data_IF_498272008020
#
_entry.id   IF_498272008020
#
_cell.length_a   1.000
_cell.length_b   1.000
_cell.length_c   1.000
_cell.angle_alpha   90.00
_cell.angle_beta   90.00
_cell.angle_gamma   90.00
#
_symmetry.space_group_name_H-M   'P 1'
#
loop_
_entity.id
_entity.type
_entity.pdbx_description
1 polymer ?
#
# COMPACT_ATOMS: atom_id res chain seq x y z
N UNK A 1 -1.32 25.37 12.62
CA UNK A 1 -1.09 25.46 11.53
C UNK A 1 -0.96 26.86 10.84
N UNK A 2 -0.47 27.10 10.16
CA UNK A 2 -0.23 28.83 9.27
C UNK A 2 -0.40 28.08 7.61
N UNK A 3 -1.09 28.98 7.28
CA UNK A 3 -1.68 28.68 5.79
C UNK A 3 -0.21 29.17 5.30
N UNK A 4 0.98 29.79 5.59
CA UNK A 4 2.14 29.51 4.72
C UNK A 4 3.15 28.39 4.84
N UNK A 5 2.69 27.57 5.79
CA UNK A 5 2.99 26.57 6.05
C UNK A 5 2.66 25.25 5.17
N UNK A 6 1.66 25.40 4.37
CA UNK A 6 1.70 24.83 3.16
C UNK A 6 2.44 25.00 1.60
N UNK A 7 2.60 27.12 1.97
CA UNK A 7 3.00 27.19 0.72
C UNK A 7 4.65 26.72 0.85
N UNK A 8 5.12 26.84 1.67
CA UNK A 8 6.62 26.86 2.29
C UNK A 8 6.84 25.34 1.94
N UNK A 9 6.34 24.58 2.27
CA UNK A 9 6.08 22.82 1.93
C UNK A 9 6.08 22.86 0.69
N UNK A 10 5.90 23.64 -0.62
CA UNK A 10 5.72 23.54 -2.18
C UNK A 10 4.69 23.20 -2.40
N UNK A 11 3.68 22.97 -1.49
CA UNK A 11 2.22 23.04 -1.88
C UNK A 11 1.43 23.63 -2.24
N UNK A 12 0.93 24.23 -3.46
CA UNK A 12 0.38 25.24 -4.41
C UNK A 12 -1.30 25.47 -3.54
N UNK A 13 -1.97 26.12 -3.11
CA UNK A 13 -3.03 26.69 -2.09
C UNK A 13 -4.15 27.48 -3.13
N UNK A 14 -5.37 27.06 -2.54
CA UNK A 14 -6.17 28.23 -3.21
C UNK A 14 -7.56 28.72 -2.41
N UNK A 15 -7.70 29.58 -2.23
CA UNK A 15 -9.15 29.59 -1.59
C UNK A 15 -10.65 28.99 -1.57
N UNK A 16 -11.38 28.28 -0.94
CA UNK A 16 -12.65 28.51 -1.16
C UNK A 16 -13.42 28.62 -0.17
N UNK A 17 -14.79 28.63 -0.60
CA UNK A 17 -16.16 29.53 0.31
C UNK A 17 -15.97 29.05 1.18
N UNK A 18 -16.48 29.86 2.33
CA UNK A 18 -16.71 29.56 3.97
C UNK A 18 -17.88 28.32 3.72
N UNK A 19 -17.83 27.44 4.32
CA UNK A 19 -18.69 25.61 4.91
C UNK A 19 -18.56 25.25 3.80
N UNK A 20 -18.02 25.26 2.77
CA UNK A 20 -17.95 24.90 1.35
C UNK A 20 -17.03 24.47 0.40
N UNK A 21 -16.62 23.75 0.17
CA UNK A 21 -15.64 22.83 -0.86
C UNK A 21 -15.85 23.90 -2.79
N UNK A 22 -15.57 24.66 -2.70
CA UNK A 22 -16.18 25.49 -3.93
C UNK A 22 -15.60 26.43 -4.21
N UNK A 23 -14.32 26.60 -4.98
CA UNK A 23 -13.74 27.72 -5.19
C UNK A 23 -13.66 28.93 -5.21
N UNK A 24 -13.23 30.28 -4.63
CA UNK A 24 -13.39 31.38 -4.67
C UNK A 24 -12.65 32.49 -5.89
N UNK A 25 -13.67 33.12 -5.91
CA UNK A 25 -12.76 34.24 -7.18
C UNK A 25 -12.58 33.85 -8.65
N UNK A 26 -11.61 34.30 -9.24
CA UNK A 26 -10.85 33.63 -10.60
C UNK A 26 -9.24 32.84 -10.06
N UNK A 27 -10.01 31.75 -9.83
CA UNK A 27 -8.83 30.60 -8.99
C UNK A 27 -8.54 29.66 -10.01
N UNK A 28 -9.00 29.67 -11.03
CA UNK A 28 -8.55 28.94 -12.16
C UNK A 28 -7.08 29.53 -12.20
N UNK A 29 -6.75 30.76 -12.25
CA UNK A 29 -5.63 31.42 -11.95
C UNK A 29 -4.13 30.35 -11.48
N UNK A 30 -4.45 29.80 -10.10
CA UNK A 30 -4.07 29.58 -9.19
C UNK A 30 -3.47 27.68 -9.57
N UNK A 31 -4.49 27.53 -10.86
CA UNK A 31 -3.87 26.07 -11.23
C UNK A 31 -3.26 26.55 -12.36
N UNK A 32 -2.48 27.29 -12.61
CA UNK A 32 -1.12 27.96 -13.43
C UNK A 32 -0.49 28.34 -12.67
N UNK A 33 -0.64 29.15 -11.67
CA UNK A 33 0.90 30.10 -11.09
C UNK A 33 0.16 30.03 -9.88
N UNK A 34 1.20 29.26 -8.82
CA UNK A 34 1.11 29.54 -7.47
C UNK A 34 0.72 30.74 -6.47
N UNK A 35 0.21 30.53 -5.55
CA UNK A 35 -0.37 31.75 -4.65
C UNK A 35 1.23 32.14 -3.88
N UNK A 36 1.40 33.18 -3.79
CA UNK A 36 2.79 33.63 -2.71
C UNK A 36 2.00 33.46 -1.26
N UNK A 37 2.95 33.67 -0.43
CA UNK A 37 2.63 33.94 0.74
C UNK A 37 1.74 34.75 1.75
N UNK A 38 2.73 36.30 0.61
CA UNK A 38 1.92 37.42 0.74
C UNK A 38 0.27 37.77 0.25
N UNK A 39 0.12 36.95 -0.92
CA UNK A 39 -1.01 36.84 -1.31
C UNK A 39 -2.04 36.29 -0.28
N UNK A 40 -1.72 34.95 -0.05
CA UNK A 40 -2.41 33.86 1.12
C UNK A 40 -3.05 34.70 1.88
N UNK A 41 -1.84 35.73 2.96
CA UNK A 41 -1.83 36.14 3.92
C UNK A 41 -3.07 37.60 3.82
N UNK A 42 -2.76 38.06 2.42
CA UNK A 42 -4.02 39.24 2.33
C UNK A 42 -5.50 38.49 2.26
N UNK A 43 -5.66 37.65 1.51
CA UNK A 43 -6.79 36.96 1.28
C UNK A 43 -7.55 35.66 2.72
N UNK A 44 -6.86 35.32 3.66
CA UNK A 44 -7.60 35.00 4.66
C UNK A 44 -6.99 36.23 6.18
N UNK A 45 -6.36 37.10 5.43
CA UNK A 45 -6.87 38.71 6.43
C UNK A 45 -7.61 39.29 5.95
N UNK A 46 -8.30 38.84 4.78
CA UNK A 46 -10.02 40.19 4.25
C UNK A 46 -10.77 39.67 4.51
N UNK A 47 -11.09 38.34 4.23
CA UNK A 47 -12.31 37.85 4.44
C UNK A 47 -13.02 37.24 5.85
N UNK A 48 -14.19 37.61 5.68
CA UNK A 48 -15.09 37.08 6.92
C UNK A 48 -16.21 36.74 6.36
N UNK A 49 -16.66 35.42 6.86
CA UNK A 49 -16.06 34.47 7.19
C UNK A 49 -14.77 34.15 6.56
N UNK A 50 -13.83 33.13 7.60
CA UNK A 50 -12.45 33.23 6.81
C UNK A 50 -12.54 32.01 5.72
N UNK A 51 -11.55 31.88 4.54
CA UNK A 51 -12.24 31.25 3.34
C UNK A 51 -11.73 29.74 4.05
N UNK A 52 -12.24 28.54 3.06
CA UNK A 52 -11.33 27.24 3.69
C UNK A 52 -10.17 26.87 2.49
N UNK A 53 -9.35 26.13 3.13
CA UNK A 53 -8.16 26.01 2.16
C UNK A 53 -8.51 24.54 1.46
N UNK A 54 -7.99 24.91 -0.22
CA UNK A 54 -7.58 24.26 -1.26
C UNK A 54 -6.34 23.71 -1.40
N UNK A 55 -5.83 22.50 -1.28
CA UNK A 55 -4.66 22.25 -1.94
C UNK A 55 -5.00 22.09 -3.69
N UNK A 56 -4.34 22.46 -4.37
CA UNK A 56 -3.85 22.24 -5.63
C UNK A 56 -2.83 20.82 -5.99
N UNK A 57 -3.75 19.63 -6.69
CA UNK A 57 -2.78 18.58 -6.93
C UNK A 57 -2.21 18.84 -8.06
N UNK A 58 -1.21 17.56 -8.05
CA UNK A 58 0.07 17.48 -9.23
C UNK A 58 0.68 18.25 -9.36
N UNK A 59 1.62 18.82 -10.79
CA UNK A 59 2.55 19.53 -11.21
C UNK A 59 2.59 20.75 -10.60
N UNK A 60 1.81 21.77 -9.96
CA UNK A 60 2.33 22.53 -9.50
C UNK A 60 2.46 22.87 -8.05
N UNK A 61 1.90 21.41 -7.53
CA UNK A 61 2.88 21.26 -6.06
C UNK A 61 3.30 19.90 -5.82
N UNK A 62 4.26 19.99 -6.68
CA UNK A 62 5.20 19.10 -6.70
C UNK A 62 5.32 17.98 -7.69
N UNK A 63 4.15 17.32 -7.94
CA UNK A 63 3.65 15.78 -8.25
C UNK A 63 2.74 15.68 -6.69
N UNK A 64 2.13 16.52 -6.17
CA UNK A 64 1.08 15.92 -5.40
C UNK A 64 0.28 15.12 -5.79
N UNK A 65 -0.08 13.68 -5.74
CA UNK A 65 -1.40 12.95 -5.63
C UNK A 65 -1.74 12.93 -4.02
N UNK A 66 -3.18 13.01 -4.11
CA UNK A 66 -4.06 12.25 -2.89
C UNK A 66 -5.16 11.48 -3.14
N UNK A 67 -5.05 10.57 -2.26
CA UNK A 67 -5.90 9.25 -2.39
C UNK A 67 -7.21 9.53 -1.42
N UNK A 68 -8.90 9.99 -2.27
CA UNK A 68 -9.45 10.72 -1.49
C UNK A 68 -10.71 9.28 -1.45
N UNK A 69 -10.65 8.81 -0.28
CA UNK A 69 -11.71 7.31 0.06
C UNK A 69 -12.52 7.97 1.19
N UNK A 70 -13.94 7.58 0.20
CA UNK A 70 -15.37 7.68 1.34
C UNK A 70 -15.51 6.97 2.50
N UNK A 71 -16.39 7.67 3.37
CA UNK A 71 -16.41 7.44 4.38
C UNK A 71 -16.82 6.09 4.70
N UNK A 72 -17.64 5.32 3.97
CA UNK A 72 -17.95 4.06 3.99
C UNK A 72 -17.13 3.04 3.47
N UNK A 73 -15.35 3.25 3.15
CA UNK A 73 -14.68 2.68 2.14
C UNK A 73 -13.24 2.82 3.52
N UNK A 74 -13.67 3.41 4.09
CA UNK A 74 -12.02 3.95 5.65
C UNK A 74 -11.58 2.90 6.45
N UNK A 75 -13.08 1.81 6.87
CA UNK A 75 -12.75 0.70 7.28
C UNK A 75 -11.89 -0.87 6.61
N UNK A 76 -11.77 -0.24 5.35
CA UNK A 76 -11.64 -1.37 4.20
C UNK A 76 -9.35 -0.38 3.81
N UNK A 77 -9.55 0.44 3.97
CA UNK A 77 -8.54 1.21 3.46
C UNK A 77 -7.36 0.67 4.31
N UNK A 78 -7.74 0.07 5.59
CA UNK A 78 -6.53 -0.09 6.19
C UNK A 78 -5.95 -1.48 5.83
N UNK A 79 -6.44 -2.06 4.85
CA UNK A 79 -6.03 -3.73 4.52
C UNK A 79 -5.58 -3.54 2.37
N UNK A 80 -5.67 -1.91 2.33
CA UNK A 80 -5.00 -1.55 1.13
C UNK A 80 -3.35 -1.01 1.51
N UNK A 81 -2.59 -1.04 0.70
CA UNK A 81 -0.95 -1.36 1.02
C UNK A 81 -0.66 0.47 1.24
N UNK A 82 -1.24 0.87 1.61
CA UNK A 82 -0.39 2.08 1.63
C UNK A 82 0.63 2.54 3.10
N UNK A 83 1.92 3.06 2.61
CA UNK A 83 3.08 3.48 3.49
C UNK A 83 2.20 4.27 5.23
N UNK A 84 2.80 3.41 6.28
CA UNK A 84 2.09 4.16 7.33
C UNK A 84 2.66 4.98 8.06
N UNK A 85 3.25 5.87 7.60
CA UNK A 85 4.04 7.17 7.55
C UNK A 85 3.36 8.25 6.50
N UNK A 86 2.60 7.95 5.78
CA UNK A 86 2.01 8.87 4.36
C UNK A 86 1.37 9.71 5.35
N UNK A 87 1.37 10.99 5.06
CA UNK A 87 0.40 12.02 5.54
C UNK A 87 -0.92 11.95 5.75
N UNK A 88 -1.96 12.06 6.61
CA UNK A 88 -2.95 11.48 6.49
C UNK A 88 -4.10 12.42 6.96
N UNK A 89 -5.52 12.99 6.44
CA UNK A 89 -6.53 13.87 6.62
C UNK A 89 -7.57 13.09 6.79
N UNK A 90 -7.94 13.16 8.17
CA UNK A 90 -9.73 12.93 7.91
C UNK A 90 -10.74 14.12 7.75
N UNK A 91 -11.36 13.82 6.33
CA UNK A 91 -12.39 14.59 5.66
C UNK A 91 -13.56 14.72 6.80
N UNK A 92 -13.87 15.83 6.60
CA UNK A 92 -15.30 16.19 7.03
C UNK A 92 -16.48 15.37 7.48
N UNK A 93 -16.17 14.33 6.42
CA UNK A 93 -17.36 13.49 6.21
C UNK A 93 -16.92 11.93 6.88
N UNK A 94 -16.05 12.10 7.39
CA UNK A 94 -15.54 10.72 8.17
C UNK A 94 -14.31 10.27 7.34
N UNK A 95 -14.27 10.13 5.98
CA UNK A 95 -13.35 9.63 4.23
C UNK A 95 -12.27 10.22 4.98
N UNK A 96 -11.19 9.75 4.01
CA UNK A 96 -9.84 9.91 4.69
C UNK A 96 -8.79 10.29 3.24
N UNK A 97 -8.24 11.41 3.19
CA UNK A 97 -7.19 11.58 2.15
C UNK A 97 -6.11 11.11 2.54
N UNK A 98 -5.53 10.47 1.96
CA UNK A 98 -3.63 9.88 1.87
C UNK A 98 -2.84 10.65 0.91
N UNK A 99 -2.02 11.39 0.92
CA UNK A 99 -0.83 12.22 0.54
C UNK A 99 0.12 11.21 -0.16
N UNK A 100 0.40 11.59 -1.43
CA UNK A 100 1.52 10.79 -2.29
C UNK A 100 2.17 12.22 -3.56
N UNK A 101 3.28 11.41 -4.30
CA UNK A 101 4.04 11.88 -5.13
C UNK A 101 3.52 11.16 -6.49
N UNK A 102 3.37 11.49 -7.63
CA UNK A 102 3.61 10.98 -8.72
C UNK A 102 2.78 11.60 -9.72
N UNK A 103 2.61 11.12 -11.28
CA UNK A 103 2.75 11.60 -12.17
C UNK A 103 1.09 10.95 -12.62
N UNK A 104 0.10 11.73 -12.04
CA UNK A 104 -1.11 11.07 -12.47
C UNK A 104 -2.06 12.21 -12.82
N UNK A 105 -3.16 11.99 -13.52
CA UNK A 105 -4.36 12.72 -13.52
C UNK A 105 -5.45 12.94 -12.14
N UNK A 106 -6.50 13.34 -12.19
CA UNK A 106 -7.90 13.03 -11.47
C UNK A 106 -8.90 11.86 -12.24
N UNK A 107 -8.79 10.89 -11.30
CA UNK A 107 -9.83 9.47 -11.91
C UNK A 107 -10.55 9.08 -10.33
N UNK A 108 -11.36 8.08 -11.19
CA UNK A 108 -12.31 7.52 -10.18
C UNK A 108 -11.51 6.49 -8.96
N UNK A 109 -11.25 6.58 -8.01
CA UNK A 109 -10.09 5.47 -7.50
C UNK A 109 -11.56 4.43 -7.00
N UNK A 110 -10.55 3.09 -7.81
CA UNK A 110 -11.28 1.66 -8.20
C UNK A 110 -10.62 0.91 -7.26
N UNK A 111 -11.34 0.15 -6.64
CA UNK A 111 -10.87 -1.54 -6.46
C UNK A 111 -11.91 -2.64 -7.08
N UNK A 112 -11.35 -3.28 -8.06
CA UNK A 112 -12.07 -3.88 -9.43
C UNK A 112 -12.94 -2.98 -10.07
N UNK A 113 -14.08 -3.09 -9.64
CA UNK A 113 -14.87 -2.68 -10.30
C UNK A 113 -15.81 -1.60 -9.86
N UNK A 114 -14.98 -1.34 -8.10
CA UNK A 114 -16.47 -0.70 -7.74
C UNK A 114 -15.34 0.60 -7.44
N UNK A 115 -16.05 1.68 -7.50
CA UNK A 115 -15.80 3.17 -6.70
C UNK A 115 -15.73 3.27 -5.47
N UNK A 116 -14.70 3.43 -4.67
CA UNK A 116 -14.19 3.74 -3.44
C UNK A 116 -13.72 5.10 -3.17
N UNK A 117 -13.38 6.04 -3.83
CA UNK A 117 -13.16 7.31 -3.82
C UNK A 117 -13.22 7.63 -5.12
N UNK A 118 -11.69 8.96 -5.20
CA UNK A 118 -11.30 9.70 -5.90
C UNK A 118 -9.46 9.28 -6.17
N UNK A 119 -8.91 9.75 -6.90
CA UNK A 119 -7.63 9.96 -7.04
C UNK A 119 -7.69 11.66 -7.74
N UNK A 120 -6.95 11.88 -7.06
CA UNK A 120 -6.76 13.34 -7.51
C UNK A 120 -5.34 13.77 -7.46
N UNK A 121 -5.01 13.92 -8.40
CA UNK A 121 -3.67 14.10 -9.22
C UNK A 121 -4.01 15.73 -9.90
N UNK A 122 -3.15 15.78 -11.01
CA UNK A 122 -3.10 16.68 -11.98
C UNK A 122 -4.43 17.79 -12.35
N UNK A 123 -4.16 18.81 -12.55
CA UNK A 123 -6.05 19.37 -12.55
C UNK A 123 -7.27 19.57 -11.88
N UNK A 124 -6.57 18.78 -10.47
CA UNK A 124 -7.26 18.33 -9.48
C UNK A 124 -7.16 19.53 -8.13
N UNK A 125 -7.85 19.36 -6.95
CA UNK A 125 -7.64 20.38 -5.99
C UNK A 125 -8.19 18.99 -4.62
N UNK A 126 -7.88 19.05 -3.28
CA UNK A 126 -8.57 19.20 -2.34
C UNK A 126 -8.68 19.69 -1.34
N UNK A 127 -9.72 19.67 -0.58
CA UNK A 127 -9.80 20.34 1.05
C UNK A 127 -8.96 19.73 2.09
N UNK A 128 -8.11 21.08 2.72
CA UNK A 128 -7.07 20.80 3.56
C UNK A 128 -7.40 21.10 5.40
N UNK A 129 -6.91 21.12 5.66
CA UNK A 129 -7.53 21.63 7.45
C UNK A 129 -6.32 22.79 7.23
N UNK A 130 -7.14 23.51 8.29
CA UNK A 130 -8.62 23.57 8.66
C UNK A 130 -9.59 23.62 8.64
N UNK A 131 -9.69 23.63 7.19
CA UNK A 131 -11.35 23.96 6.80
C UNK A 131 -12.53 23.29 7.67
N UNK A 132 -13.22 24.02 7.09
CA UNK A 132 -15.06 23.07 7.94
C UNK A 132 -15.91 22.99 6.96
N UNK A 133 -16.54 22.03 6.96
CA UNK A 133 -17.64 22.34 6.02
C UNK A 133 -19.06 22.09 7.08
N UNK A 134 -20.61 22.02 6.56
CA UNK A 134 -21.47 22.01 7.06
C UNK A 134 -21.50 20.34 7.97
N UNK A 135 -20.48 19.79 7.60
CA UNK A 135 -20.65 18.24 8.09
C UNK A 135 -19.81 18.01 9.07
N UNK A 136 -18.78 19.08 9.29
CA UNK A 136 -17.62 18.88 10.38
C UNK A 136 -16.29 19.41 9.85
N UNK A 137 -15.09 18.96 10.54
CA UNK A 137 -13.62 19.79 10.39
C UNK A 137 -13.00 18.55 8.89
N UNK A 138 -12.36 19.09 8.65
CA UNK A 138 -10.67 18.70 7.72
C UNK A 138 -10.07 18.70 9.27
N UNK A 139 -9.26 17.69 9.55
CA UNK A 139 -8.26 17.31 10.39
C UNK A 139 -7.15 16.54 10.13
N UNK A 140 -5.92 16.78 10.30
CA UNK A 140 -4.98 15.81 10.17
C UNK A 140 -5.14 14.44 11.14
N UNK A 141 -4.84 13.57 10.93
CA UNK A 141 -4.72 12.34 11.52
C UNK A 141 -3.12 12.23 11.38
N UNK A 142 -2.61 12.09 10.26
CA UNK A 142 -0.69 11.98 9.96
C UNK A 142 -0.32 13.25 9.23
N UNK A 143 1.10 13.81 9.83
CA UNK A 143 1.10 15.15 9.24
C UNK A 143 2.69 15.06 8.89
N UNK A 144 3.47 15.97 7.79
CA UNK A 144 4.25 16.21 7.74
C UNK A 144 5.02 16.76 9.22
N UNK A 145 6.61 16.63 9.34
CA UNK A 145 7.44 17.13 10.29
C UNK A 145 6.92 18.97 10.30
N UNK A 146 7.04 19.78 11.44
CA UNK A 146 6.81 20.98 11.05
C UNK A 146 8.04 21.86 10.82
N UNK A 147 9.44 21.10 10.83
CA UNK A 147 10.84 21.60 9.92
C UNK A 147 10.74 21.93 8.85
N UNK A 148 10.47 22.82 8.18
CA UNK A 148 11.38 22.61 6.73
C UNK A 148 12.55 22.52 6.07
N UNK A 149 13.20 22.26 6.84
CA UNK A 149 14.41 21.19 6.39
C UNK A 149 14.19 19.65 6.31
N UNK A 150 13.63 19.29 7.10
CA UNK A 150 12.88 17.97 7.51
C UNK A 150 12.18 17.53 6.29
N UNK A 151 11.43 18.06 6.13
CA UNK A 151 10.39 18.14 4.94
C UNK A 151 10.48 18.61 3.72
N UNK A 152 10.11 18.01 2.05
CA UNK A 152 9.63 18.81 1.30
C UNK A 152 8.81 17.64 0.29
N UNK A 153 7.60 18.18 -0.71
CA UNK A 153 6.73 17.43 -1.29
C UNK A 153 7.16 16.49 -1.53
N UNK A 154 9.19 16.53 -2.20
CA UNK A 154 10.02 15.21 -3.16
C UNK A 154 9.90 14.01 -1.63
N UNK A 155 9.78 13.96 -0.51
CA UNK A 155 9.43 12.92 0.65
C UNK A 155 8.39 12.41 0.66
N UNK A 156 7.18 12.79 -0.05
CA UNK A 156 6.12 12.21 -0.11
C UNK A 156 6.49 10.35 -0.61
N UNK A 157 5.20 9.57 -0.43
CA UNK A 157 6.11 8.27 -0.65
C UNK A 157 5.07 8.33 -2.17
N UNK A 158 5.87 7.43 -3.00
CA UNK A 158 5.27 7.35 -4.46
C UNK A 158 4.17 6.92 -4.59
N UNK A 159 3.01 7.37 -5.12
CA UNK A 159 1.59 6.65 -5.77
C UNK A 159 1.88 5.39 -5.82
N UNK A 160 1.00 4.28 -4.82
CA UNK A 160 1.11 2.75 -5.25
C UNK A 160 0.95 2.65 -6.11
N UNK A 161 1.80 1.81 -7.03
CA UNK A 161 1.63 1.19 -8.78
C UNK A 161 0.18 0.89 -8.69
N UNK A 162 -0.41 0.12 -7.87
CA UNK A 162 -1.74 -0.41 -8.47
C UNK A 162 -3.06 0.71 -8.50
N UNK A 163 -2.61 2.09 -8.25
CA UNK A 163 -2.98 3.00 -8.35
C UNK A 163 -2.92 3.83 -10.00
N UNK A 164 -1.81 3.68 -9.98
CA UNK A 164 -0.95 3.79 -11.50
C UNK A 164 -1.10 3.88 -12.36
N UNK A 165 -0.86 2.30 -12.69
CA UNK A 165 -1.32 1.20 -13.77
C UNK A 165 -2.70 1.94 -14.60
N UNK A 166 -3.93 1.90 -13.87
CA UNK A 166 -5.02 2.36 -14.48
C UNK A 166 -5.07 3.71 -14.93
N UNK A 167 -4.45 4.67 -14.58
CA UNK A 167 -4.52 6.00 -14.58
C UNK A 167 -3.22 7.04 -15.64
N UNK A 168 -1.84 5.96 -15.95
CA UNK A 168 -0.98 6.48 -16.84
C UNK A 168 -1.67 6.41 -18.48
N UNK A 169 -1.94 7.70 -18.59
CA UNK A 169 -2.13 8.04 -20.32
C UNK A 169 -1.54 6.91 -21.02
N UNK A 170 -1.54 6.21 -21.52
CA UNK A 170 -1.08 5.01 -22.87
C UNK A 170 -1.23 6.29 -23.95
N UNK A 171 0.16 6.11 -23.86
CA UNK A 171 0.30 6.30 -25.31
C UNK A 171 1.10 5.40 -25.79
N UNK A 172 0.28 4.40 -26.62
CA UNK A 172 0.82 3.78 -27.20
C UNK A 172 0.69 2.47 -27.46
N UNK A 173 0.40 1.64 -28.22
CA UNK A 173 0.65 -0.19 -29.18
C UNK A 173 0.31 -1.37 -28.16
N UNK A 174 -0.98 -1.48 -28.38
CA UNK A 174 -1.34 -3.16 -28.79
C UNK A 174 -0.63 -3.16 -29.82
N UNK A 175 0.35 -4.18 -28.67
CA UNK A 175 1.00 -5.80 -28.86
C UNK A 175 0.75 -6.90 -27.64
N UNK A 176 0.43 -8.06 -28.51
CA UNK A 176 0.19 -8.98 -27.92
C UNK A 176 1.82 -9.39 -26.92
N UNK A 177 1.83 -8.72 -25.52
CA UNK A 177 2.89 -9.39 -25.25
C UNK A 177 2.67 -10.24 -24.49
N UNK A 178 4.05 -11.26 -24.35
CA UNK A 178 3.82 -12.61 -23.95
C UNK A 178 4.02 -12.29 -22.14
N UNK A 179 3.10 -13.29 -21.64
CA UNK A 179 3.10 -12.66 -20.02
C UNK A 179 4.73 -13.07 -19.57
N UNK A 180 5.05 -12.26 -18.85
CA UNK A 180 6.55 -12.71 -18.62
C UNK A 180 6.20 -14.33 -17.44
N UNK A 181 7.68 -14.94 -17.18
CA UNK A 181 7.84 -16.09 -16.46
C UNK A 181 7.48 -15.53 -15.24
N UNK A 182 6.91 -16.21 -14.25
CA UNK A 182 6.65 -15.96 -12.69
C UNK A 182 7.77 -15.98 -12.07
N UNK A 183 8.18 -15.14 -11.01
CA UNK A 183 9.36 -14.88 -10.27
C UNK A 183 9.42 -16.34 -9.37
N UNK A 184 10.46 -16.81 -8.75
CA UNK A 184 10.83 -18.38 -8.48
C UNK A 184 10.72 -18.12 -6.72
N UNK A 185 10.21 -18.59 -6.61
CA UNK A 185 9.75 -18.63 -5.16
C UNK A 185 9.44 -20.45 -3.93
N UNK A 186 8.98 -20.19 -2.90
CA UNK A 186 8.83 -21.85 -2.41
C UNK A 186 7.70 -22.46 -2.70
N UNK A 187 8.24 -23.87 -3.09
CA UNK A 187 6.73 -25.07 -2.95
C UNK A 187 6.08 -24.57 -1.58
N UNK A 188 5.16 -24.76 -1.22
CA UNK A 188 4.31 -24.69 -0.12
C UNK A 188 3.12 -25.94 -0.11
N UNK A 189 2.98 -26.79 1.05
CA UNK A 189 1.79 -27.57 0.56
C UNK A 189 0.23 -26.32 1.26
N UNK A 190 -1.35 -26.90 -0.11
CA UNK A 190 -1.68 -25.95 0.25
C UNK A 190 -2.65 -25.99 1.92
N UNK A 191 -2.75 -27.31 2.35
CA UNK A 191 -3.46 -27.27 4.07
C UNK A 191 -2.10 -26.18 4.90
N UNK A 192 -0.88 -26.55 4.46
CA UNK A 192 -0.13 -25.46 5.33
C UNK A 192 0.20 -23.68 4.92
N UNK A 193 -0.09 -23.75 3.26
CA UNK A 193 -0.36 -22.36 2.88
C UNK A 193 -1.74 -21.85 3.56
N UNK A 194 -3.16 -22.69 3.58
CA UNK A 194 -4.31 -21.86 4.20
C UNK A 194 -4.18 -21.67 5.57
N UNK A 195 -3.22 -21.98 6.47
CA UNK A 195 -2.72 -21.72 7.99
C UNK A 195 -2.27 -20.92 8.46
N UNK A 196 -1.42 -20.61 6.88
CA UNK A 196 -1.07 -19.05 6.65
C UNK A 196 -1.33 -17.79 6.25
N UNK A 197 -2.39 -18.26 5.85
CA UNK A 197 -3.37 -17.15 5.34
C UNK A 197 -3.87 -16.34 6.68
N UNK A 198 -4.06 -15.18 6.20
CA UNK A 198 -5.21 -14.66 7.20
C UNK A 198 -6.50 -14.74 7.09
N UNK A 199 -7.07 -14.74 8.55
CA UNK A 199 -8.34 -15.47 9.12
C UNK A 199 -9.56 -14.92 8.59
N UNK A 200 -9.85 -13.50 8.09
CA UNK A 200 -10.52 -13.08 7.36
C UNK A 200 -10.34 -14.15 5.84
N UNK A 201 -9.40 -14.45 4.97
CA UNK A 201 -9.65 -15.28 3.83
C UNK A 201 -9.84 -16.41 4.58
N UNK A 202 -8.99 -17.04 5.62
CA UNK A 202 -9.55 -18.79 6.09
C UNK A 202 -10.84 -18.91 5.94
N UNK A 203 -11.84 -17.99 6.62
CA UNK A 203 -13.35 -18.10 7.12
C UNK A 203 -13.77 -17.95 5.51
N UNK A 204 -13.55 -16.86 4.64
CA UNK A 204 -13.92 -17.05 2.56
C UNK A 204 -13.88 -18.16 2.35
N UNK A 205 -12.78 -19.02 2.53
CA UNK A 205 -11.89 -19.86 1.31
C UNK A 205 -13.06 -21.66 2.77
N UNK A 206 -13.39 -21.23 3.89
CA UNK A 206 -14.14 -22.46 4.27
C UNK A 206 -15.47 -22.28 4.41
N UNK A 207 -15.88 -20.95 4.12
CA UNK A 207 -17.53 -20.62 4.85
C UNK A 207 -18.25 -20.16 3.27
N UNK A 208 -16.86 -20.59 1.99
CA UNK A 208 -17.36 -20.21 0.56
C UNK A 208 -17.78 -18.21 0.35
N UNK A 209 -17.58 -17.81 -0.52
CA UNK A 209 -17.54 -16.78 -1.56
C UNK A 209 -18.97 -16.16 -1.29
N UNK A 210 -19.63 -15.29 -0.61
CA UNK A 210 -20.62 -14.39 -0.99
C UNK A 210 -20.53 -13.21 -1.71
N UNK A 211 -21.25 -12.61 -2.56
CA UNK A 211 -21.21 -11.20 -3.61
C UNK A 211 -21.49 -10.09 -2.29
N UNK A 212 -22.18 -10.39 -1.32
CA UNK A 212 -21.95 -9.11 -0.05
C UNK A 212 -20.94 -9.30 1.45
N UNK A 213 -20.05 -9.95 1.08
CA UNK A 213 -19.30 -10.26 2.11
C UNK A 213 -17.99 -9.02 1.87
N UNK A 214 -16.84 -9.53 2.66
CA UNK A 214 -16.15 -8.58 3.19
C UNK A 214 -15.05 -8.39 1.96
N UNK A 215 -15.16 -9.13 0.91
CA UNK A 215 -14.21 -9.03 -0.25
C UNK A 215 -15.18 -9.07 -1.79
N UNK A 216 -14.96 -8.01 -2.44
CA UNK A 216 -16.25 -7.45 -3.48
C UNK A 216 -16.24 -7.92 -4.22
N UNK A 217 -15.61 -8.64 -5.09
CA UNK A 217 -15.38 -9.98 -5.90
C UNK A 217 -15.09 -10.92 -6.35
N UNK A 218 -15.05 -11.77 -7.05
CA UNK A 218 -14.28 -13.41 -6.63
C UNK A 218 -13.05 -13.09 -7.68
N UNK A 219 -12.63 -12.17 -8.56
CA UNK A 219 -11.77 -12.23 -9.39
C UNK A 219 -10.72 -11.07 -8.09
N UNK A 220 -11.30 -9.92 -7.27
CA UNK A 220 -10.94 -9.54 -6.30
C UNK A 220 -10.18 -10.47 -4.68
N UNK A 221 -10.95 -11.90 -4.85
CA UNK A 221 -10.76 -12.60 -3.99
C UNK A 221 -9.45 -13.11 -4.04
N UNK A 222 -9.59 -13.44 -5.43
CA UNK A 222 -8.66 -14.34 -6.06
C UNK A 222 -7.23 -13.49 -5.84
N UNK A 223 -7.56 -12.68 -6.38
CA UNK A 223 -5.95 -11.17 -6.13
C UNK A 223 -5.55 -11.48 -4.78
N UNK A 224 -7.15 -11.12 -4.07
CA UNK A 224 -5.91 -11.01 -2.62
C UNK A 224 -5.23 -12.33 -1.87
N UNK A 225 -5.56 -13.71 -2.31
CA UNK A 225 -5.64 -14.68 -2.06
C UNK A 225 -3.82 -15.02 -2.15
N UNK A 226 -3.89 -14.77 -3.65
CA UNK A 226 -2.73 -14.61 -4.24
C UNK A 226 -1.79 -13.63 -3.85
N UNK A 227 -2.00 -12.59 -3.63
CA UNK A 227 -1.41 -11.59 -2.94
C UNK A 227 -0.49 -11.88 -1.92
N UNK A 228 -1.18 -12.75 -0.79
CA UNK A 228 -0.69 -13.46 0.77
C UNK A 228 0.14 -14.45 0.35
N UNK A 229 -0.51 -15.23 -0.25
CA UNK A 229 0.33 -16.01 -1.12
C UNK A 229 1.93 -16.28 -1.90
N UNK A 230 1.78 -14.59 -1.84
CA UNK A 230 3.17 -14.21 -2.30
C UNK A 230 3.94 -13.66 -1.44
N UNK A 231 3.45 -13.12 -0.25
CA UNK A 231 3.33 -12.81 0.95
C UNK A 231 4.66 -14.01 1.60
N UNK A 232 3.83 -14.44 1.96
CA UNK A 232 4.28 -16.08 2.62
C UNK A 232 5.39 -16.70 1.92
N UNK A 233 5.21 -16.16 0.39
CA UNK A 233 6.57 -16.84 0.12
C UNK A 233 6.54 -18.33 -1.21
N UNK A 234 5.21 -17.85 -1.60
CA UNK A 234 4.57 -19.21 -2.40
C UNK A 234 5.11 -19.13 -3.61
N UNK A 235 5.70 -20.10 -4.60
CA UNK A 235 5.63 -20.36 -5.87
C UNK A 235 4.43 -20.13 -6.76
N UNK A 236 4.39 -20.17 -8.02
CA UNK A 236 3.64 -19.54 -8.65
C UNK A 236 2.79 -21.67 -8.68
N UNK A 237 3.74 -22.11 -8.65
CA UNK A 237 3.00 -23.18 -8.87
C UNK A 237 2.34 -23.86 -7.34
N UNK A 238 2.70 -23.56 -6.81
CA UNK A 238 1.99 -23.58 -5.30
C UNK A 238 0.89 -22.70 -5.06
N UNK A 239 1.03 -21.56 -6.15
CA UNK A 239 -0.55 -21.08 -5.68
C UNK A 239 -1.43 -21.61 -6.79
N UNK A 240 -0.91 -22.22 -8.06
CA UNK A 240 -1.67 -23.26 -8.85
C UNK A 240 -2.59 -24.05 -8.01
N UNK A 241 -1.36 -24.89 -7.49
CA UNK A 241 -2.09 -26.21 -6.84
C UNK A 241 -2.83 -25.94 -5.64
N UNK A 242 -3.01 -24.53 -5.21
CA UNK A 242 -3.78 -23.69 -3.75
C UNK A 242 -4.99 -23.89 -4.34
N UNK A 243 -5.47 -23.08 -5.37
CA UNK A 243 -7.01 -22.51 -6.28
C UNK A 243 -7.15 -23.99 -6.69
N UNK A 244 -6.38 -24.86 -6.82
CA UNK A 244 -6.99 -26.42 -7.85
C UNK A 244 -7.72 -27.32 -6.36
N UNK A 245 -6.93 -27.59 -5.14
CA UNK A 245 -7.42 -27.70 -4.13
C UNK A 245 -8.29 -26.80 -3.44
N UNK A 246 -8.66 -26.16 -3.49
CA UNK A 246 -9.67 -24.76 -3.01
C UNK A 246 -10.01 -24.39 -4.09
N UNK A 247 -11.64 -24.87 -5.02
CA UNK A 247 -11.75 -24.02 -6.16
C UNK A 247 -13.16 -23.13 -5.70
N UNK A 248 -12.66 -21.72 -4.57
CA UNK A 248 -13.50 -21.00 -4.35
C UNK A 248 -13.25 -19.85 -5.60
N UNK A 249 -14.77 -19.09 -5.86
CA UNK A 249 -14.74 -18.18 -6.93
C UNK A 249 -14.76 -18.80 -7.96
N UNK A 250 -14.87 -20.18 -8.72
CA UNK A 250 -14.49 -21.19 -9.55
C UNK A 250 -14.96 -20.39 -11.21
N UNK A 251 -16.35 -19.73 -10.82
CA UNK A 251 -17.65 -19.22 -11.96
C UNK A 251 -16.17 -18.48 -13.12
N UNK A 252 -15.57 -17.46 -12.31
CA UNK A 252 -14.51 -16.70 -12.35
C UNK A 252 -13.78 -16.98 -13.33
N UNK A 253 -13.05 -17.78 -12.86
CA UNK A 253 -11.63 -18.38 -13.83
C UNK A 253 -12.03 -19.15 -14.61
N UNK A 254 -12.99 -19.84 -14.81
CA UNK A 254 -13.69 -20.90 -16.09
C UNK A 254 -14.02 -20.24 -17.33
N UNK A 255 -13.94 -18.98 -17.05
CA UNK A 255 -14.10 -17.55 -17.99
C UNK A 255 -12.89 -16.71 -18.66
N UNK A 256 -12.09 -16.75 -17.28
CA UNK A 256 -10.86 -16.16 -17.68
C UNK A 256 -9.52 -16.30 -18.42
N UNK A 257 -9.70 -17.42 -19.36
CA UNK A 257 -8.76 -18.04 -19.70
C UNK A 257 -7.45 -18.56 -19.37
N UNK A 258 -6.96 -19.48 -19.74
CA UNK A 258 -5.52 -19.93 -18.94
C UNK A 258 -4.96 -18.94 -18.18
N UNK A 259 -4.28 -18.40 -19.14
CA UNK A 259 -3.29 -17.72 -18.29
C UNK A 259 -3.65 -16.51 -16.95
N UNK A 260 -5.06 -16.56 -16.85
CA UNK A 260 -5.65 -15.88 -15.74
C UNK A 260 -5.15 -15.85 -14.44
N UNK A 261 -4.96 -16.97 -13.78
CA UNK A 261 -3.52 -16.90 -12.53
C UNK A 261 -2.30 -16.43 -12.84
N UNK A 262 -1.50 -16.64 -13.89
CA UNK A 262 -0.68 -16.29 -14.17
C UNK A 262 -0.20 -14.73 -14.48
N UNK A 263 -1.16 -14.14 -14.90
CA UNK A 263 -1.13 -12.68 -15.31
C UNK A 263 -1.36 -11.52 -13.74
N UNK A 264 -2.52 -12.67 -12.79
CA UNK A 264 -2.69 -12.29 -11.77
C UNK A 264 -1.64 -12.08 -10.61
N UNK A 265 -0.97 -13.51 -10.49
CA UNK A 265 0.57 -13.88 -9.69
C UNK A 265 1.06 -12.29 -10.48
N UNK A 266 1.56 -12.67 -11.14
CA UNK A 266 2.44 -11.00 -11.74
C UNK A 266 2.10 -10.08 -11.65
N UNK A 267 0.98 -9.17 -11.97
CA UNK A 267 0.54 -7.98 -11.38
C UNK A 267 0.56 -8.20 -9.62
N UNK A 268 0.59 -9.12 -9.14
CA UNK A 268 0.69 -9.34 -7.28
C UNK A 268 2.40 -9.07 -7.06
N UNK A 269 3.09 -9.85 -7.84
CA UNK A 269 4.68 -9.39 -7.69
C UNK A 269 4.83 -7.83 -8.06
N UNK A 270 4.17 -7.44 -9.08
CA UNK A 270 4.57 -5.99 -9.75
C UNK A 270 4.31 -5.13 -8.42
N UNK A 271 3.30 -5.16 -7.95
CA UNK A 271 2.54 -4.53 -6.70
C UNK A 271 3.47 -4.59 -5.77
N UNK A 272 3.70 -6.04 -5.19
CA UNK A 272 4.45 -5.96 -3.64
C UNK A 272 5.86 -5.76 -3.76
N UNK A 273 6.71 -5.12 -5.39
CA UNK A 273 7.35 -5.01 -5.70
C UNK A 273 8.73 -6.35 -5.43
N UNK A 274 8.19 -7.67 -5.97
CA UNK A 274 8.68 -8.77 -6.17
C UNK A 274 9.79 -9.13 -7.48
N UNK A 275 9.86 -7.82 -8.46
CA UNK A 275 11.17 -7.96 -9.00
C UNK A 275 12.09 -7.87 -9.48
N UNK A 276 12.71 -8.96 -10.10
CA UNK A 276 14.02 -10.03 -9.88
C UNK A 276 14.90 -9.41 -10.63
N UNK A 277 14.84 -8.33 -11.08
CA UNK A 277 15.96 -7.78 -12.68
C UNK A 277 17.08 -6.97 -11.33
N UNK A 278 16.68 -6.45 -10.77
CA UNK A 278 18.11 -5.79 -9.23
C UNK A 278 18.22 -6.30 -7.99
N UNK A 279 17.61 -7.92 -7.59
CA UNK A 279 17.50 -8.08 -6.29
C UNK A 279 18.42 -9.08 -6.22
N UNK A 280 19.25 -9.35 -5.12
CA UNK A 280 20.52 -9.44 -5.05
C UNK A 280 19.96 -10.63 -4.11
N UNK A 281 21.06 -12.34 -4.18
CA UNK A 281 20.03 -12.82 -3.22
C UNK A 281 21.67 -12.93 -2.13
N UNK A 282 20.86 -12.70 -0.67
CA UNK A 282 21.91 -12.66 0.56
C UNK A 282 21.17 -14.40 1.19
N UNK A 283 22.55 -14.23 2.38
CA UNK A 283 21.98 -15.62 3.47
C UNK A 283 21.89 -14.88 4.32
N UNK A 284 20.32 -15.10 5.20
CA UNK A 284 20.06 -14.68 6.62
C UNK A 284 20.43 -15.64 7.30
N UNK A 285 21.48 -15.56 8.32
CA UNK A 285 22.16 -15.85 9.39
C UNK A 285 21.33 -16.31 10.61
N UNK A 286 20.80 -15.28 11.05
CA UNK A 286 19.94 -14.81 12.21
C UNK A 286 18.23 -14.05 11.98
N UNK A 287 17.59 -14.36 12.82
CA UNK A 287 16.44 -13.62 12.80
C UNK A 287 16.30 -13.52 14.55
N UNK A 288 15.83 -11.90 14.94
CA UNK A 288 15.75 -11.59 15.85
C UNK A 288 14.27 -10.91 16.12
N UNK A 289 13.50 -11.17 16.70
CA UNK A 289 12.42 -10.62 17.27
C UNK A 289 12.30 -10.05 18.72
N UNK A 290 11.62 -8.60 18.61
CA UNK A 290 11.86 -8.22 20.04
C UNK A 290 11.05 -9.24 20.89
N UNK A 291 11.37 -9.28 22.09
CA UNK A 291 10.34 -9.96 23.23
C UNK A 291 9.33 -9.08 23.22
N UNK A 292 7.70 -9.96 23.52
CA UNK A 292 6.98 -8.90 24.71
C UNK A 292 5.27 -9.42 23.87
N UNK A 293 3.88 -9.36 24.43
CA UNK A 293 2.94 -9.46 23.80
C UNK A 293 2.68 -8.22 23.17
N UNK A 294 1.91 -8.85 22.41
CA UNK A 294 1.17 -7.63 21.19
C UNK A 294 -0.22 -7.84 21.60
N UNK A 295 -0.68 -6.57 22.08
CA UNK A 295 -1.50 -5.86 22.32
C UNK A 295 -1.70 -4.62 22.10
N UNK A 296 -3.18 -4.20 21.02
CA UNK A 296 -3.70 -2.92 20.93
C UNK A 296 -2.62 -2.41 19.62
N UNK A 297 -2.29 -2.99 19.08
CA UNK A 297 -1.66 -1.74 17.45
C UNK A 297 -0.07 -1.79 17.90
N UNK A 298 0.46 -2.48 18.81
CA UNK A 298 2.37 -2.35 19.46
C UNK A 298 2.74 -2.90 17.69
N UNK A 299 3.36 -2.07 17.18
CA UNK A 299 4.44 -2.47 16.06
C UNK A 299 5.51 -3.39 16.98
N UNK A 300 6.17 -4.37 15.71
CA UNK A 300 7.18 -5.27 16.31
C UNK A 300 8.27 -4.86 15.27
N UNK A 301 9.60 -5.21 16.06
CA UNK A 301 10.15 -5.22 14.75
C UNK A 301 11.32 -6.55 15.06
N UNK A 302 11.70 -7.10 13.44
CA UNK A 302 12.42 -8.37 13.40
C UNK A 302 13.90 -7.43 13.01
N UNK A 303 14.85 -8.34 13.56
CA UNK A 303 16.01 -7.79 12.57
C UNK A 303 16.82 -8.86 12.13
N UNK A 304 16.89 -9.28 11.25
CA UNK A 304 17.53 -9.74 9.68
C UNK A 304 19.05 -9.66 9.95
N UNK A 305 20.15 -10.58 10.05
CA UNK A 305 21.56 -10.39 10.13
C UNK A 305 21.66 -11.22 8.62
N UNK A 306 21.87 -10.38 7.63
CA UNK A 306 22.15 -10.82 6.05
C UNK A 306 23.41 -11.14 5.43
N UNK A 307 24.21 -12.11 5.27
CA UNK A 307 25.05 -11.93 4.76
C UNK A 307 25.50 -12.00 3.06
N UNK A 308 26.07 -11.04 2.54
CA UNK A 308 26.62 -11.09 0.95
C UNK A 308 27.35 -12.15 0.60
N UNK A 309 27.68 -12.15 -0.79
CA UNK A 309 28.48 -12.88 -1.12
C UNK A 309 29.51 -13.13 -0.88
N UNK A 310 30.39 -11.85 -0.48
CA UNK A 310 31.84 -11.16 0.04
C UNK A 310 31.95 -11.79 1.79
N UNK A 311 30.77 -12.08 2.16
CA UNK A 311 30.82 -12.61 3.49
C UNK A 311 30.60 -11.59 4.41
N UNK A 312 30.41 -10.50 4.09
CA UNK A 312 30.16 -8.57 4.49
C UNK A 312 28.75 -8.63 5.55
N UNK A 313 28.81 -9.22 6.53
CA UNK A 313 27.41 -9.02 7.53
C UNK A 313 26.65 -7.44 7.85
N UNK A 314 25.22 -7.28 7.00
CA UNK A 314 24.32 -6.82 7.59
C UNK A 314 22.90 -6.56 8.20
N UNK A 315 22.81 -5.88 8.98
CA UNK A 315 21.16 -6.53 9.50
C UNK A 315 20.58 -5.59 9.10
N UNK A 316 19.10 -6.03 9.15
CA UNK A 316 17.84 -5.63 8.47
C UNK A 316 16.90 -5.19 9.17
N UNK A 317 16.16 -4.23 9.72
CA UNK A 317 14.80 -4.13 10.44
C UNK A 317 13.63 -4.35 9.37
N UNK A 318 13.20 -4.99 9.66
CA UNK A 318 11.57 -5.06 9.24
C UNK A 318 10.78 -4.45 10.26
N UNK A 319 10.11 -3.27 9.61
CA UNK A 319 8.87 -3.20 10.68
C UNK A 319 8.18 -4.82 10.53
N UNK A 320 7.18 -4.75 11.70
CA UNK A 320 6.41 -6.40 11.44
C UNK A 320 5.26 -5.71 12.58
N UNK A 321 4.25 -5.30 11.82
CA UNK A 321 2.84 -4.51 11.98
C UNK A 321 1.89 -6.06 11.96
N UNK A 322 1.08 -5.64 13.58
CA UNK A 322 0.10 -7.14 13.51
C UNK A 322 -0.98 -6.38 12.16
N UNK A 323 -1.44 -7.40 11.64
CA UNK A 323 -2.57 -7.06 10.51
C UNK A 323 -3.49 -6.34 11.53
N UNK A 324 -4.72 -6.17 10.92
CA UNK A 324 -6.10 -5.60 11.55
C UNK A 324 -6.34 -5.71 13.35
N UNK A 325 -6.23 -4.64 14.00
CA UNK A 325 -5.81 -4.08 15.24
C UNK A 325 -7.38 -4.96 16.05
N UNK A 326 -8.06 -5.12 15.42
CA UNK A 326 -9.07 -6.19 15.53
C UNK A 326 -9.21 -7.51 15.72
N UNK A 327 -8.40 -8.37 14.56
CA UNK A 327 -7.87 -9.57 14.55
C UNK A 327 -6.51 -9.94 15.43
N UNK A 328 -5.87 -9.45 15.33
CA UNK A 328 -4.81 -9.79 15.99
C UNK A 328 -3.49 -10.37 15.57
N UNK A 329 -3.97 -10.37 13.98
CA UNK A 329 -3.07 -11.25 13.01
C UNK A 329 -1.72 -10.39 12.56
N UNK A 330 -1.10 -11.43 11.76
CA UNK A 330 0.36 -10.75 11.41
C UNK A 330 0.75 -10.63 10.12
N UNK A 331 1.14 -9.19 9.94
CA UNK A 331 1.62 -9.10 8.14
C UNK A 331 2.08 -10.27 8.04
N UNK A 332 2.07 -9.83 6.55
CA UNK A 332 2.87 -10.81 5.13
C UNK A 332 4.21 -10.76 6.19
N UNK A 333 5.35 -10.10 5.98
CA UNK A 333 6.36 -9.80 5.95
C UNK A 333 6.58 -10.65 7.45
N UNK A 334 5.96 -10.32 8.13
CA UNK A 334 5.98 -11.89 9.18
C UNK A 334 5.54 -13.26 9.43
N UNK A 335 4.75 -13.54 8.06
CA UNK A 335 4.28 -14.72 7.96
C UNK A 335 5.39 -15.57 6.90
N UNK A 336 5.97 -14.23 6.05
CA UNK A 336 7.70 -15.12 5.44
C UNK A 336 8.51 -15.69 6.30
N UNK A 337 9.00 -14.65 7.45
CA UNK A 337 9.41 -15.14 8.35
C UNK A 337 9.43 -16.22 8.92
N UNK A 338 7.96 -16.32 9.41
CA UNK A 338 7.75 -17.97 9.70
C UNK A 338 7.50 -19.31 9.06
N UNK A 339 6.88 -19.12 7.59
CA UNK A 339 7.61 -19.63 6.86
C UNK A 339 9.14 -20.41 6.49
N UNK A 340 9.75 -19.42 6.26
CA UNK A 340 11.34 -19.32 5.95
C UNK A 340 12.20 -20.04 7.25
N UNK A 341 11.57 -19.94 8.43
CA UNK A 341 12.55 -20.54 9.60
C UNK A 341 11.68 -21.62 10.03
N UNK A 342 10.29 -21.63 9.35
CA UNK A 342 9.74 -22.96 10.05
C UNK A 342 9.33 -22.71 11.53
N UNK A 343 9.21 -21.34 11.93
CA UNK A 343 8.61 -20.78 13.17
C UNK A 343 7.01 -20.68 13.58
N UNK A 344 6.67 -20.86 14.74
CA UNK A 344 5.57 -20.21 15.07
C UNK A 344 5.25 -18.26 14.62
N UNK A 345 4.21 -18.32 14.81
CA UNK A 345 3.64 -16.87 13.84
C UNK A 345 3.88 -15.62 15.01
N UNK A 346 3.72 -16.31 16.41
CA UNK A 346 4.58 -15.59 17.61
C UNK A 346 5.85 -16.26 18.35
N UNK A 347 7.16 -15.49 18.16
CA UNK A 347 7.56 -16.29 19.11
C UNK A 347 7.55 -14.90 19.62
N UNK A 348 7.74 -15.49 21.01
CA UNK A 348 7.94 -14.98 22.67
C UNK A 348 9.28 -15.42 22.62
N UNK A 349 10.52 -15.56 21.92
CA UNK A 349 11.76 -15.86 21.80
C UNK A 349 12.51 -15.44 20.87
N UNK A 350 13.73 -15.29 20.73
CA UNK A 350 15.00 -15.50 19.76
C UNK A 350 14.88 -16.74 19.11
N UNK A 351 14.91 -16.32 17.23
CA UNK A 351 14.88 -17.70 16.77
C UNK A 351 16.74 -17.36 15.97
N UNK A 352 17.18 -18.23 16.68
CA UNK A 352 18.76 -18.58 15.90
C UNK A 352 18.62 -19.93 15.23
N UNK A 353 18.88 -19.56 14.35
CA UNK A 353 18.49 -21.25 12.72
C UNK A 353 20.16 -21.30 12.13
N UNK A 354 20.00 -22.39 11.95
CA UNK A 354 20.98 -22.90 10.94
C UNK A 354 20.94 -23.66 9.97
N UNK A 355 19.49 -23.05 9.82
CA UNK A 355 18.91 -23.17 8.03
C UNK A 355 19.11 -22.09 7.00
N UNK A 356 19.71 -22.26 6.26
CA UNK A 356 20.18 -21.62 5.18
C UNK A 356 18.94 -20.84 4.24
N UNK A 357 18.63 -19.92 4.77
CA UNK A 357 17.14 -18.75 4.04
C UNK A 357 18.28 -18.16 3.37
N UNK A 358 17.47 -18.06 1.91
CA UNK A 358 18.14 -17.06 1.05
C UNK A 358 17.11 -15.58 1.16
N UNK A 359 17.15 -14.58 1.23
CA UNK A 359 17.25 -13.08 1.23
C UNK A 359 17.34 -12.77 -0.54
N UNK A 360 16.05 -12.23 -0.89
CA UNK A 360 16.09 -11.41 -2.42
C UNK A 360 16.21 -10.06 -1.49
N UNK A 361 16.77 -9.02 -2.12
CA UNK A 361 16.90 -7.77 -1.37
C UNK A 361 17.33 -6.97 -2.14
N UNK A 362 16.07 -5.73 -2.14
CA UNK A 362 16.51 -5.17 -3.71
C UNK A 362 16.46 -3.30 -2.46
N UNK A 363 17.66 -2.09 -3.12
CA UNK A 363 17.58 -0.74 -2.59
C UNK A 363 17.32 -0.83 -0.62
N UNK A 364 17.92 -2.00 0.01
CA UNK A 364 18.19 -1.96 1.45
C UNK A 364 16.44 -2.66 1.52
N UNK A 365 16.15 -3.43 1.18
CA UNK A 365 14.64 -3.43 1.75
C UNK A 365 14.66 -5.54 1.22
N UNK A 366 14.56 -6.30 2.01
CA UNK A 366 14.11 -7.64 1.85
C UNK A 366 12.88 -8.02 1.19
N UNK A 367 12.70 -8.14 -0.06
CA UNK A 367 11.66 -8.54 -0.62
C UNK A 367 11.17 -10.00 -0.65
N UNK A 368 11.81 -11.36 -0.43
CA UNK A 368 11.62 -12.38 -0.41
C UNK A 368 12.39 -13.19 0.85
N UNK A 369 12.12 -13.95 1.98
CA UNK A 369 12.81 -15.05 2.43
C UNK A 369 12.58 -16.31 1.44
N UNK A 370 13.38 -17.52 1.13
CA UNK A 370 13.53 -18.28 0.66
C UNK A 370 14.44 -19.43 1.56
N UNK A 371 13.55 -20.37 1.76
CA UNK A 371 14.47 -21.73 2.14
C UNK A 371 14.12 -22.86 1.00
N UNK A 372 15.80 -22.34 0.90
CA UNK A 372 16.26 -23.68 -0.46
C UNK A 372 16.17 -25.31 -0.07
N UNK A 373 16.41 -25.11 1.19
CA UNK A 373 16.23 -26.78 1.16
C UNK A 373 14.49 -27.20 1.30
N UNK A 374 14.03 -26.92 1.41
CA UNK A 374 12.18 -26.52 1.53
C UNK A 374 11.71 -26.91 -0.35
N UNK A 375 13.12 -26.17 -1.03
CA UNK A 375 12.71 -26.97 -2.94
C UNK A 375 13.14 -28.23 -3.39
N UNK A 376 14.38 -28.69 -2.35
CA UNK A 376 14.98 -29.50 -2.99
C UNK A 376 13.99 -31.12 -2.29
N UNK A 377 13.10 -31.23 -1.93
CA UNK A 377 12.25 -32.54 -1.87
C UNK A 377 11.11 -32.49 -2.60
N UNK A 378 10.94 -31.85 -3.48
CA UNK A 378 9.95 -32.29 -4.86
C UNK A 378 10.59 -32.79 -6.19
N UNK A 379 12.23 -32.67 -6.70
CA UNK A 379 12.06 -33.08 -7.01
C UNK A 379 11.87 -34.62 -7.85
#
# INVERSE_FOLDING_TARGET
MRLADYINKGLSILPLRPRSKQPMGRWRRWMREPMTVAESTSWWGTFRPQPNVGIITGAISGGLVVIDIEPEHVEYASTWDFPPMAPRVRTARGGLHIYFRGECGCSKLKLGDRVVGDVRGDGGYVVAPPSQTEDGFYTWIERWPDDPQEWSVDKLYPVPLWIGESNRTHTGVGGTASVPPPPVGVRLDPTEALRLVSSPLQRCISGGWTPHGAFGSASEMDFRIVRELIHIGASFESVCVFFDEFPFGDNARQHAGEDYLLRTYNNACKIIGVELEDAVQVRCRRVVTAPGSLRGGAQKRALLDLEDECGDLYSYSIAMILGDPFAGELSGEWRQVAVAFGTDPVPDSSIVTDVEVSALVSENRVLRLVNWNALEGLC
#
